data_IF_785190707819
#
_entry.id   IF_785190707819
#
_cell.length_a   1.000
_cell.length_b   1.000
_cell.length_c   1.000
_cell.angle_alpha   90.00
_cell.angle_beta   90.00
_cell.angle_gamma   90.00
#
_symmetry.space_group_name_H-M   'P 1'
#
loop_
_entity.id
_entity.type
_entity.pdbx_description
1 polymer ?
#
# COMPACT_ATOMS: atom_id res chain seq x y z
N UNK A 1 21.29 12.41 10.69
CA UNK A 1 20.07 12.65 11.82
C UNK A 1 19.87 10.98 11.68
N UNK A 2 20.06 10.74 13.51
CA UNK A 2 19.62 9.71 13.95
C UNK A 2 18.42 8.47 13.28
N UNK A 3 18.50 7.33 12.35
CA UNK A 3 16.92 7.12 12.21
C UNK A 3 16.44 6.72 13.68
N UNK A 4 15.11 7.46 13.73
CA UNK A 4 14.29 7.26 15.01
C UNK A 4 13.85 5.66 15.30
N UNK A 5 13.24 5.06 14.04
CA UNK A 5 13.01 3.37 14.21
C UNK A 5 14.11 3.07 13.10
N UNK A 6 15.30 2.36 13.79
CA UNK A 6 15.24 1.04 12.48
C UNK A 6 13.76 -0.30 12.66
N UNK A 7 14.19 -0.61 11.38
CA UNK A 7 13.30 -1.87 10.41
C UNK A 7 13.07 -2.73 12.34
N UNK A 8 14.27 -2.90 12.88
CA UNK A 8 13.64 -3.87 13.71
C UNK A 8 13.79 -3.24 15.13
N UNK A 9 13.13 -2.40 15.46
CA UNK A 9 12.53 -1.08 16.38
C UNK A 9 11.42 -2.04 16.59
N UNK A 10 10.60 -1.94 17.64
CA UNK A 10 9.29 -2.36 17.95
C UNK A 10 7.88 -1.36 17.25
N UNK A 11 8.70 -0.10 16.94
CA UNK A 11 7.98 0.63 16.05
C UNK A 11 8.15 0.10 14.70
N UNK A 12 9.54 0.21 13.73
CA UNK A 12 9.14 -0.19 13.01
C UNK A 12 8.67 -1.89 12.31
N UNK A 13 8.65 -2.47 13.33
CA UNK A 13 7.54 -4.11 12.97
C UNK A 13 6.43 -3.55 13.00
N UNK A 14 5.91 -2.75 14.25
CA UNK A 14 4.66 -2.33 14.14
C UNK A 14 4.04 -1.67 13.01
N UNK A 15 4.94 -0.74 12.35
CA UNK A 15 4.38 -0.28 11.06
C UNK A 15 4.18 -1.06 9.90
N UNK A 16 5.63 -2.21 9.98
CA UNK A 16 5.31 -2.63 8.77
C UNK A 16 4.04 -4.19 8.66
N UNK A 17 4.00 -4.44 10.16
CA UNK A 17 2.56 -4.88 10.31
C UNK A 17 1.74 -4.71 9.82
N UNK A 18 1.00 -3.70 10.32
CA UNK A 18 -0.12 -2.67 10.11
C UNK A 18 0.13 -2.43 8.70
N UNK A 19 0.91 -2.29 7.70
CA UNK A 19 1.01 -1.53 6.11
C UNK A 19 0.33 -3.22 5.67
N UNK A 20 0.81 -4.63 6.14
CA UNK A 20 0.70 -5.74 5.72
C UNK A 20 -0.86 -6.46 5.65
N UNK A 21 -1.34 -5.78 6.99
CA UNK A 21 -2.62 -5.99 7.41
C UNK A 21 -3.65 -4.93 6.21
N UNK A 22 -3.31 -3.76 6.45
CA UNK A 22 -4.07 -2.95 5.55
C UNK A 22 -4.16 -3.00 4.21
N UNK A 23 -2.69 -3.68 3.06
CA UNK A 23 -2.57 -3.72 1.93
C UNK A 23 -3.44 -5.53 1.96
N UNK A 24 -3.10 -6.68 3.25
CA UNK A 24 -4.20 -7.70 2.37
C UNK A 24 -5.70 -7.83 2.83
N UNK A 25 -5.66 -6.75 3.71
CA UNK A 25 -7.49 -6.42 3.90
C UNK A 25 -7.78 -6.13 2.53
N UNK A 26 -7.43 -4.79 2.20
CA UNK A 26 -7.70 -4.21 0.50
C UNK A 26 -7.81 -4.76 -0.18
N UNK A 27 -6.50 -5.71 -0.72
CA UNK A 27 -6.40 -6.47 -1.79
C UNK A 27 -7.30 -7.86 -1.93
N UNK A 28 -7.88 -8.23 -0.83
CA UNK A 28 -9.05 -9.29 -0.54
C UNK A 28 -9.79 -8.57 -1.09
N UNK A 29 -10.51 -7.32 -0.55
CA UNK A 29 -11.96 -6.90 -1.05
C UNK A 29 -11.92 -6.58 -2.38
N UNK A 30 -10.99 -5.97 -2.86
CA UNK A 30 -10.70 -5.71 -4.37
C UNK A 30 -10.52 -7.23 -5.27
N UNK A 31 -9.97 -8.38 -4.92
CA UNK A 31 -10.02 -9.34 -5.57
C UNK A 31 -11.58 -10.15 -5.55
N UNK A 32 -12.07 -9.79 -4.61
CA UNK A 32 -13.39 -10.19 -4.52
C UNK A 32 -14.10 -9.56 -5.03
N UNK A 33 -14.28 -8.71 -5.43
CA UNK A 33 -14.64 -7.71 -6.04
C UNK A 33 -14.80 -7.60 -7.76
N UNK A 34 -13.45 -8.13 -8.21
CA UNK A 34 -13.07 -8.49 -9.59
C UNK A 34 -14.03 -9.80 -9.75
N UNK A 35 -14.00 -10.69 -8.65
CA UNK A 35 -14.35 -12.58 -8.89
C UNK A 35 -15.47 -12.40 -9.26
N UNK A 36 -16.27 -11.34 -8.21
CA UNK A 36 -17.74 -11.21 -8.45
C UNK A 36 -18.57 -10.87 -10.18
N UNK A 37 -17.28 -9.68 -10.55
CA UNK A 37 -17.42 -9.25 -11.85
C UNK A 37 -17.03 -9.92 -13.09
N UNK A 38 -16.43 -11.25 -12.51
CA UNK A 38 -15.87 -12.02 -13.74
C UNK A 38 -14.85 -11.56 -14.17
N UNK A 39 -13.96 -9.95 -13.88
CA UNK A 39 -13.06 -9.67 -14.13
C UNK A 39 -11.74 -10.36 -14.82
N UNK A 40 -11.25 -10.18 -15.85
CA UNK A 40 -9.63 -11.05 -15.48
C UNK A 40 -8.64 -10.19 -15.95
N UNK A 41 -9.17 -8.69 -15.66
CA UNK A 41 -7.80 -7.85 -15.99
C UNK A 41 -7.33 -6.98 -14.48
N UNK A 42 -7.45 -7.90 -13.46
CA UNK A 42 -6.93 -7.44 -12.03
C UNK A 42 -5.69 -6.64 -12.34
N UNK A 43 -4.80 -7.89 -12.60
CA UNK A 43 -3.22 -7.33 -12.70
C UNK A 43 -3.14 -6.09 -13.85
N UNK A 44 -4.15 -6.15 -14.45
CA UNK A 44 -3.77 -4.80 -15.31
C UNK A 44 -3.69 -3.18 -14.64
N UNK A 45 -4.37 -3.33 -13.48
CA UNK A 45 -4.55 -2.10 -12.93
C UNK A 45 -3.28 -1.90 -12.05
N UNK A 46 -2.53 -0.50 -12.76
CA UNK A 46 -1.05 -0.16 -11.52
C UNK A 46 -1.46 -0.05 -10.07
N UNK A 47 -3.12 0.65 -9.74
CA UNK A 47 -3.17 0.12 -8.04
C UNK A 47 -2.87 -1.27 -7.49
N UNK A 48 -3.43 -2.21 -8.80
CA UNK A 48 -3.20 -3.81 -7.91
C UNK A 48 -1.70 -4.43 -8.05
N UNK A 49 -1.03 -3.82 -8.97
CA UNK A 49 0.06 -4.09 -9.08
C UNK A 49 1.00 -3.18 -8.19
N UNK A 50 0.95 -2.46 -7.56
CA UNK A 50 1.59 -1.58 -6.57
C UNK A 50 1.30 -1.67 -4.76
N UNK A 51 -0.08 -2.21 -4.97
CA UNK A 51 -0.59 -2.50 -3.69
C UNK A 51 -0.06 -4.57 -2.92
N UNK A 52 0.56 -5.03 -4.09
CA UNK A 52 0.63 -6.23 -4.93
C UNK A 52 2.35 -6.07 -3.95
N UNK A 53 3.20 -5.20 -5.07
CA UNK A 53 4.72 -5.03 -4.37
C UNK A 53 4.40 -4.53 -3.34
N UNK A 54 3.66 -4.17 -2.44
CA UNK A 54 3.62 -3.38 -1.10
C UNK A 54 3.81 -4.65 -0.16
N UNK A 55 2.55 -5.64 0.07
CA UNK A 55 2.57 -6.68 0.28
C UNK A 55 3.71 -7.60 0.31
N UNK A 56 4.24 -8.11 -0.99
CA UNK A 56 5.60 -9.07 -1.11
C UNK A 56 6.91 -8.17 -0.72
N UNK A 57 7.06 -7.08 -0.80
CA UNK A 57 8.33 -6.38 -0.30
C UNK A 57 7.67 -6.38 1.57
N UNK A 58 6.87 -5.82 2.21
CA UNK A 58 6.80 -5.94 3.72
C UNK A 58 6.78 -6.95 4.24
N UNK A 59 5.79 -7.89 4.00
CA UNK A 59 5.21 -9.46 3.70
C UNK A 59 6.16 -10.39 3.89
N UNK A 60 7.00 -10.57 3.03
CA UNK A 60 8.37 -11.93 2.29
C UNK A 60 9.62 -11.08 2.31
N UNK A 61 9.83 -9.81 1.76
CA UNK A 61 11.26 -9.55 0.90
C UNK A 61 12.18 -8.74 2.72
N UNK A 62 10.98 -7.80 2.80
CA UNK A 62 11.90 -6.97 3.98
C UNK A 62 12.67 -8.01 5.23
N UNK A 63 11.88 -8.75 6.09
CA UNK A 63 12.00 -9.67 6.84
C UNK A 63 13.16 -10.49 6.71
N UNK A 64 13.68 -11.05 5.03
CA UNK A 64 14.46 -11.40 5.20
C UNK A 64 15.73 -11.17 4.48
N UNK A 65 15.34 -10.01 3.83
CA UNK A 65 16.52 -9.42 3.60
C UNK A 65 17.37 -8.31 4.82
N UNK A 66 16.37 -8.30 5.51
CA UNK A 66 17.31 -7.53 6.93
C UNK A 66 18.22 -8.52 7.49
N UNK A 67 17.70 -10.06 7.59
CA UNK A 67 18.27 -10.76 8.21
C UNK A 67 19.78 -11.31 7.51
N UNK A 68 19.71 -11.13 6.19
CA UNK A 68 20.93 -11.40 5.31
C UNK A 68 21.73 -9.44 5.04
N UNK A 69 23.00 -10.04 5.60
CA UNK A 69 23.94 -8.68 5.63
C UNK A 69 24.09 -8.52 3.87
N UNK A 70 24.35 -9.54 2.88
CA UNK A 70 25.21 -8.86 1.69
C UNK A 70 24.22 -8.14 0.83
N UNK A 71 22.97 -8.55 1.28
CA UNK A 71 21.72 -8.27 0.22
C UNK A 71 21.46 -6.72 1.16
N UNK A 72 21.79 -5.87 2.19
CA UNK A 72 21.59 -5.35 2.81
C UNK A 72 21.77 -3.30 2.36
N UNK A 73 22.57 -3.31 1.12
CA UNK A 73 22.58 -2.50 0.30
C UNK A 73 21.57 -2.43 -0.83
N UNK A 74 20.55 -3.08 -1.21
CA UNK A 74 19.69 -3.10 -1.93
C UNK A 74 18.04 -3.12 -1.14
N UNK A 75 18.09 -2.73 0.17
CA UNK A 75 17.30 -2.56 0.86
C UNK A 75 16.55 -0.71 0.51
N UNK A 76 17.64 0.10 0.93
CA UNK A 76 17.36 1.38 0.21
C UNK A 76 16.39 1.50 -1.13
N UNK A 77 17.03 0.66 -1.65
CA UNK A 77 16.51 0.80 -3.38
C UNK A 77 15.24 0.70 -3.34
N UNK A 78 14.78 -0.87 -2.90
CA UNK A 78 13.68 -1.34 -2.85
C UNK A 78 12.51 -0.63 -2.10
N UNK A 79 12.90 -0.14 -1.02
CA UNK A 79 12.28 0.38 0.08
C UNK A 79 11.42 1.82 -0.96
N UNK A 80 12.47 2.59 -1.10
CA UNK A 80 12.46 4.18 -2.24
C UNK A 80 11.43 3.83 -3.23
N UNK A 81 11.63 2.33 -4.20
CA UNK A 81 10.76 2.21 -5.61
C UNK A 81 9.22 1.59 -4.93
N UNK A 82 9.38 0.70 -3.79
CA UNK A 82 7.90 0.40 -3.37
C UNK A 82 7.24 1.56 -2.72
N UNK A 83 7.59 2.55 -2.34
CA UNK A 83 7.54 3.47 -1.79
C UNK A 83 6.68 5.07 -2.72
N UNK A 84 7.36 5.02 -3.51
CA UNK A 84 7.41 5.42 -5.27
C UNK A 84 5.92 5.20 -6.77
N UNK A 85 6.29 4.05 -6.43
CA UNK A 85 5.26 3.12 -6.77
C UNK A 85 3.81 3.24 -6.26
N UNK A 86 3.54 3.29 -5.07
CA UNK A 86 2.25 3.25 -4.04
C UNK A 86 1.92 4.64 -4.25
N UNK A 87 2.63 5.85 -3.80
CA UNK A 87 2.42 7.16 -3.70
C UNK A 87 2.04 7.80 -5.04
N UNK A 88 2.34 7.06 -6.22
CA UNK A 88 2.19 7.38 -7.49
C UNK A 88 0.54 6.82 -7.71
N UNK A 89 0.03 5.50 -7.02
CA UNK A 89 -1.37 5.13 -6.79
C UNK A 89 -1.82 6.41 -6.22
N UNK A 90 -1.73 6.83 -4.80
CA UNK A 90 -2.23 7.94 -4.14
C UNK A 90 -2.63 9.08 -4.93
N UNK A 91 -1.53 9.87 -5.90
CA UNK A 91 -1.53 10.69 -6.79
C UNK A 91 -2.67 10.87 -7.73
N UNK A 92 -2.79 9.76 -8.39
CA UNK A 92 -3.39 9.54 -9.22
C UNK A 92 -4.94 9.19 -9.60
N UNK A 93 -5.01 8.38 -7.98
CA UNK A 93 -5.96 8.09 -7.53
C UNK A 93 -6.88 9.66 -6.84
N UNK A 94 -6.20 10.11 -6.03
CA UNK A 94 -6.98 11.67 -5.38
C UNK A 94 -7.21 12.98 -6.34
N UNK A 95 -6.01 13.02 -7.39
CA UNK A 95 -6.11 14.03 -8.38
C UNK A 95 -7.32 13.77 -9.78
N UNK A 96 -7.10 12.31 -9.93
CA UNK A 96 -8.01 12.26 -11.41
C UNK A 96 -8.93 11.53 -11.04
N UNK A 97 -8.57 10.25 -10.14
CA UNK A 97 -10.18 9.53 -10.06
C UNK A 97 -11.31 9.97 -9.02
N UNK A 98 -10.51 10.51 -7.89
CA UNK A 98 -11.46 11.04 -6.58
C UNK A 98 -12.48 11.82 -7.07
N UNK A 99 -12.12 12.88 -7.86
CA UNK A 99 -13.02 14.12 -7.75
C UNK A 99 -14.57 13.38 -8.74
N UNK A 100 -14.28 12.82 -9.61
CA UNK A 100 -15.17 12.47 -10.28
C UNK A 100 -16.12 11.12 -9.42
N UNK A 101 -15.69 10.48 -8.89
CA UNK A 101 -15.69 9.47 -8.12
C UNK A 101 -17.00 9.85 -6.87
N UNK A 102 -16.34 10.96 -6.64
CA UNK A 102 -17.00 11.59 -5.12
C UNK A 102 -17.76 12.55 -5.74
N UNK A 103 -18.35 12.97 -6.78
CA UNK A 103 -19.56 13.44 -7.50
C UNK A 103 -20.47 12.52 -7.96
N UNK A 104 -20.28 11.34 -8.24
CA UNK A 104 -21.40 10.22 -8.66
C UNK A 104 -21.96 9.56 -7.36
N UNK A 105 -20.78 9.71 -6.38
CA UNK A 105 -21.45 8.84 -5.16
C UNK A 105 -22.11 9.86 -4.40
N UNK A 106 -22.59 10.60 -4.81
CA UNK A 106 -23.41 12.06 -4.37
C UNK A 106 -25.03 11.55 -4.51
N UNK A 107 -24.90 10.84 -5.59
CA UNK A 107 -26.80 10.36 -6.09
C UNK A 107 -26.53 9.13 -6.11
N UNK A 108 -25.67 8.24 -5.79
CA UNK A 108 -25.67 7.16 -5.15
C UNK A 108 -26.42 6.86 -4.06
N UNK A 109 -27.47 5.72 -4.05
CA UNK A 109 -27.81 5.00 -2.75
C UNK A 109 -27.03 4.51 -2.08
N UNK A 110 -26.96 4.58 -0.73
CA UNK A 110 -26.04 4.27 0.24
C UNK A 110 -26.36 2.58 0.74
N UNK A 111 -25.63 2.06 -0.31
CA UNK A 111 -26.59 0.48 -0.16
C UNK A 111 -25.17 -0.39 0.53
N UNK A 112 -24.92 -1.32 0.84
CA UNK A 112 -23.95 -2.06 1.89
C UNK A 112 -22.90 -1.90 0.39
N UNK A 113 -23.18 -1.92 -0.69
CA UNK A 113 -21.85 -2.52 -1.79
C UNK A 113 -21.58 -1.35 -1.61
N UNK A 114 -22.20 -0.12 -2.10
CA UNK A 114 -21.37 0.83 -2.02
C UNK A 114 -20.94 1.54 -0.87
N UNK A 115 -20.71 1.21 0.49
CA UNK A 115 -20.16 1.19 1.58
C UNK A 115 -18.93 0.02 1.87
N UNK A 116 -19.02 -1.19 1.19
CA UNK A 116 -17.37 -1.54 0.82
C UNK A 116 -16.77 -1.27 -0.20
N UNK A 117 -17.46 -0.99 -1.46
CA UNK A 117 -16.51 -0.11 -2.28
C UNK A 117 -15.93 1.11 -1.82
N UNK A 118 -16.34 2.20 -1.19
CA UNK A 118 -15.89 2.80 -0.87
C UNK A 118 -14.82 2.39 0.58
N UNK A 119 -15.46 2.16 1.48
CA UNK A 119 -14.00 0.95 2.09
C UNK A 119 -12.56 0.81 1.72
N UNK A 120 -13.14 0.01 0.67
CA UNK A 120 -11.95 -0.51 0.09
C UNK A 120 -10.91 0.29 -0.65
N UNK A 121 -11.73 1.44 -1.53
CA UNK A 121 -10.68 1.97 -2.19
C UNK A 121 -10.12 3.26 -0.76
N UNK A 122 -11.17 3.66 -0.04
CA UNK A 122 -10.16 4.28 0.96
C UNK A 122 -8.90 3.16 1.83
N UNK A 123 -8.78 2.16 1.76
CA UNK A 123 -7.81 1.52 2.41
C UNK A 123 -6.49 1.56 0.96
N UNK A 124 -6.59 0.64 0.05
CA UNK A 124 -5.97 0.72 -0.66
C UNK A 124 -5.32 2.27 -1.64
N UNK A 125 -5.96 3.05 -1.84
CA UNK A 125 -5.91 4.19 -2.01
C UNK A 125 -5.06 5.35 -1.31
N UNK A 126 -5.39 5.14 0.42
CA UNK A 126 -5.21 6.07 1.15
C UNK A 126 -4.45 5.72 2.40
N UNK A 127 -4.97 4.48 3.06
CA UNK A 127 -4.23 3.98 4.28
C UNK A 127 -3.10 3.31 3.71
N UNK A 128 -2.99 2.53 2.74
CA UNK A 128 -1.72 1.81 2.72
C UNK A 128 -0.79 2.46 1.69
N UNK A 129 -0.82 3.68 1.21
CA UNK A 129 0.17 4.43 0.33
C UNK A 129 0.41 5.77 1.74
N UNK A 130 -0.12 6.05 2.94
CA UNK A 130 0.13 6.89 3.65
C UNK A 130 0.98 6.50 4.82
N UNK A 131 0.59 4.71 5.18
CA UNK A 131 1.56 3.59 5.84
C UNK A 131 2.97 3.87 5.38
N UNK A 132 3.10 3.30 4.13
CA UNK A 132 4.62 2.93 3.64
C UNK A 132 5.06 4.46 3.63
N UNK A 133 4.56 5.46 3.02
CA UNK A 133 5.10 6.67 3.14
C UNK A 133 5.39 7.16 4.79
N UNK A 134 4.46 7.36 5.74
CA UNK A 134 5.51 7.07 7.11
C UNK A 134 6.25 6.19 7.61
N UNK A 135 6.23 5.09 6.99
CA UNK A 135 7.48 4.21 7.47
C UNK A 135 8.70 4.48 6.79
N UNK A 136 8.90 5.07 5.15
CA UNK A 136 9.99 5.33 4.88
C UNK A 136 10.03 6.83 5.40
N UNK A 137 9.55 7.77 5.67
CA UNK A 137 9.96 8.79 6.50
C UNK A 137 10.58 8.46 7.94
N UNK A 138 10.17 7.31 8.41
CA UNK A 138 10.64 7.12 10.13
C UNK A 138 11.69 6.40 10.37
N UNK A 139 11.45 5.21 9.53
CA UNK A 139 12.31 4.37 9.72
C UNK A 139 13.25 3.63 8.64
N UNK A 140 12.99 3.97 7.40
CA UNK A 140 13.98 4.04 6.25
C UNK A 140 15.75 4.50 6.84
N UNK A 141 16.41 3.37 6.64
CA UNK A 141 18.32 3.89 6.65
C UNK A 141 18.11 5.09 5.29
N UNK A 142 17.82 6.07 5.65
CA UNK A 142 18.30 6.97 4.68
C UNK A 142 20.04 6.99 5.34
N UNK A 143 20.94 6.67 4.07
CA UNK A 143 22.35 7.43 4.24
C UNK A 143 22.21 8.82 3.66
N UNK A 144 22.84 9.56 5.01
CA UNK A 144 23.26 10.59 4.65
C UNK A 144 24.73 10.51 4.18
#
# INVERSE_FOLDING_TARGET
MLSLCGPWTRLGAALSAMIVVFASIGMTMHIDFYTQRKRKDFLCFYTNVSNLAVLLYFGLAAPRLYARSSLRTWIPHAEFAVMMSIMLTFCVFHLVLYPPLSRAAKSMPHTREFLILYADNFIIHYLVPLSVFAYWLLCSPQKH
#
